data_IF_714273827971
#
_entry.id   IF_714273827971
#
_cell.length_a   1.000
_cell.length_b   1.000
_cell.length_c   1.000
_cell.angle_alpha   90.00
_cell.angle_beta   90.00
_cell.angle_gamma   90.00
#
_symmetry.space_group_name_H-M   'P 1'
#
loop_
_entity.id
_entity.type
_entity.pdbx_description
1 polymer ?
#
# COMPACT_ATOMS: atom_id res chain seq x y z
N UNK A 1 -48.39 -8.30 33.90
CA UNK A 1 -47.48 -7.69 33.44
C UNK A 1 -46.92 -8.11 32.00
N UNK A 2 -46.63 -7.18 31.61
CA UNK A 2 -46.12 -7.51 29.95
C UNK A 2 -44.71 -5.87 30.60
N UNK A 3 -43.47 -6.83 30.22
CA UNK A 3 -42.57 -6.32 29.92
C UNK A 3 -42.11 -6.44 28.59
N UNK A 4 -42.69 -5.13 27.63
CA UNK A 4 -41.87 -5.03 26.11
C UNK A 4 -40.71 -4.30 26.10
N UNK A 5 -39.61 -5.00 26.32
CA UNK A 5 -38.02 -4.89 25.88
C UNK A 5 -38.35 -4.47 24.30
N UNK A 6 -38.63 -3.61 23.99
CA UNK A 6 -38.58 -3.20 22.22
C UNK A 6 -36.76 -2.64 22.44
N UNK A 7 -36.14 -4.04 21.49
CA UNK A 7 -34.61 -3.87 21.10
C UNK A 7 -35.11 -2.88 19.75
N UNK A 8 -34.91 -2.00 19.75
CA UNK A 8 -34.82 -0.66 18.76
C UNK A 8 -33.09 -1.37 18.14
N UNK A 9 -32.90 -2.17 17.41
CA UNK A 9 -31.83 -2.51 16.60
C UNK A 9 -31.64 -0.99 15.86
N UNK A 10 -31.04 -0.30 15.94
CA UNK A 10 -30.62 0.64 15.13
C UNK A 10 -29.99 0.16 14.28
N UNK A 11 -30.20 0.04 12.76
CA UNK A 11 -29.65 -0.36 11.74
C UNK A 11 -29.18 1.33 11.29
N UNK A 12 -28.04 0.98 12.26
CA UNK A 12 -27.10 2.28 11.29
C UNK A 12 -27.08 2.13 10.28
N UNK A 13 -27.48 2.32 9.38
CA UNK A 13 -27.59 2.65 7.95
C UNK A 13 -26.14 3.27 7.74
N UNK A 14 -24.61 2.73 7.68
CA UNK A 14 -24.06 3.14 7.02
C UNK A 14 -24.21 3.19 5.52
N UNK A 15 -24.70 4.54 5.49
CA UNK A 15 -24.41 5.06 3.54
C UNK A 15 -22.82 4.95 3.07
N UNK A 16 -22.86 3.72 2.20
CA UNK A 16 -21.32 3.78 1.80
C UNK A 16 -21.54 4.51 0.89
N UNK A 17 -21.22 5.74 1.10
CA UNK A 17 -20.53 6.65 0.69
C UNK A 17 -19.41 6.11 -0.10
N UNK A 18 -19.44 5.84 -1.59
CA UNK A 18 -18.04 5.40 -1.72
C UNK A 18 -17.38 6.60 -1.94
N UNK A 19 -16.41 6.86 -1.21
CA UNK A 19 -15.09 7.79 -1.95
C UNK A 19 -14.43 7.27 -2.37
N UNK A 20 -14.09 8.33 -3.23
CA UNK A 20 -12.62 7.84 -4.36
C UNK A 20 -11.72 7.79 -3.41
N UNK A 21 -11.36 8.33 -2.48
CA UNK A 21 -10.14 7.63 -1.62
C UNK A 21 -10.00 6.17 -0.76
N UNK A 22 -8.86 5.68 -1.04
CA UNK A 22 -9.13 4.08 -0.64
C UNK A 22 -7.86 4.17 -0.37
N UNK A 23 -7.72 4.05 1.16
CA UNK A 23 -6.65 3.59 2.59
C UNK A 23 -6.21 1.90 1.47
N UNK A 24 -4.81 1.84 2.09
CA UNK A 24 -3.83 0.86 1.62
C UNK A 24 -4.39 0.14 2.92
N UNK A 25 -4.49 -1.47 2.41
CA UNK A 25 -4.68 -2.58 3.83
C UNK A 25 -3.45 -2.56 4.03
N UNK A 26 -3.45 -2.27 5.73
CA UNK A 26 -2.37 -2.74 6.37
C UNK A 26 -1.97 -4.52 6.53
N UNK A 27 -2.97 -5.46 6.44
CA UNK A 27 -2.30 -6.64 6.33
C UNK A 27 -3.01 -7.29 4.93
N UNK A 28 -2.53 -7.19 3.77
CA UNK A 28 -3.13 -8.05 3.04
C UNK A 28 -2.64 -9.43 2.82
N UNK A 29 -3.99 -10.19 2.53
CA UNK A 29 -3.80 -11.35 2.11
C UNK A 29 -2.56 -11.90 1.58
N UNK A 30 -1.46 -12.37 1.89
CA UNK A 30 -0.43 -12.80 0.80
C UNK A 30 -0.70 -14.32 0.33
N UNK A 31 -0.70 -14.53 -0.96
CA UNK A 31 -0.77 -15.77 -1.48
C UNK A 31 0.83 -16.50 -1.45
N UNK A 32 0.85 -17.69 -0.34
CA UNK A 32 1.97 -18.47 -0.12
C UNK A 32 2.62 -18.60 -1.53
N UNK A 33 2.15 -19.00 -2.53
CA UNK A 33 2.64 -19.58 -3.80
C UNK A 33 3.10 -18.53 -4.77
N UNK A 34 2.76 -16.99 -4.61
CA UNK A 34 2.89 -16.06 -4.94
C UNK A 34 4.21 -15.06 -4.20
N UNK A 35 4.64 -15.60 -3.21
CA UNK A 35 5.51 -14.72 -2.46
C UNK A 35 6.70 -14.65 -2.60
N UNK A 36 7.69 -13.46 -3.31
CA UNK A 36 9.41 -14.24 -3.41
C UNK A 36 9.80 -14.85 -2.46
N UNK A 37 9.78 -14.41 -1.20
CA UNK A 37 9.82 -15.48 -0.35
C UNK A 37 10.04 -16.82 -0.26
N UNK A 38 9.24 -17.36 -0.86
CA UNK A 38 9.33 -18.78 -0.93
C UNK A 38 10.12 -19.46 -2.12
N UNK A 39 10.02 -18.36 -3.10
CA UNK A 39 10.90 -19.11 -4.80
C UNK A 39 12.25 -18.84 -4.59
N UNK A 40 12.71 -17.79 -3.92
CA UNK A 40 13.95 -17.37 -3.39
C UNK A 40 14.53 -18.99 -2.94
N UNK A 41 16.17 -18.63 -3.54
CA UNK A 41 17.29 -19.54 -2.90
C UNK A 41 17.41 -19.32 -1.45
N UNK A 42 17.67 -20.32 -0.70
CA UNK A 42 18.30 -20.09 0.80
C UNK A 42 18.70 -18.93 1.28
N UNK A 43 19.76 -18.84 0.53
CA UNK A 43 20.95 -17.35 0.64
C UNK A 43 20.29 -16.02 0.43
N UNK A 44 19.81 -15.85 -0.28
CA UNK A 44 18.66 -14.66 -1.06
C UNK A 44 17.14 -14.73 0.10
N UNK A 45 16.85 -15.44 0.41
CA UNK A 45 15.61 -15.70 0.85
C UNK A 45 16.30 -15.30 2.39
N UNK A 46 17.53 -15.55 2.92
CA UNK A 46 17.88 -15.22 4.61
C UNK A 46 18.03 -13.15 3.74
N UNK A 47 18.51 -12.94 3.30
CA UNK A 47 18.96 -11.36 2.96
C UNK A 47 17.87 -10.60 3.07
N UNK A 48 17.01 -11.52 2.16
CA UNK A 48 15.13 -10.78 1.80
C UNK A 48 14.17 -10.70 3.43
N UNK A 49 14.48 -11.74 3.96
CA UNK A 49 13.75 -11.69 5.41
C UNK A 49 14.68 -10.77 6.53
N UNK A 50 16.12 -10.75 5.93
CA UNK A 50 16.90 -10.39 7.29
C UNK A 50 16.67 -8.94 7.72
N UNK A 51 15.60 -8.41 8.87
CA UNK A 51 14.90 -7.13 9.84
C UNK A 51 16.09 -6.19 9.57
N UNK A 52 17.28 -6.67 9.52
CA UNK A 52 18.54 -5.42 9.51
C UNK A 52 18.65 -4.78 8.24
N UNK A 53 18.26 -5.66 6.90
CA UNK A 53 18.53 -5.03 5.87
C UNK A 53 17.81 -3.72 5.31
N UNK A 54 17.99 -3.23 5.12
CA UNK A 54 17.88 -0.62 4.65
C UNK A 54 16.25 -1.49 4.21
N UNK A 55 15.72 -3.03 3.00
CA UNK A 55 14.23 -2.49 2.59
C UNK A 55 13.27 -2.73 3.77
N UNK A 56 14.15 -3.54 4.60
CA UNK A 56 13.16 -3.78 5.45
C UNK A 56 13.00 -3.01 6.79
N UNK A 57 13.65 -2.30 6.82
CA UNK A 57 14.01 -1.30 7.86
C UNK A 57 13.15 -0.47 7.08
N UNK A 58 13.23 0.29 5.88
CA UNK A 58 12.73 1.88 5.51
C UNK A 58 10.90 1.25 4.81
N UNK A 59 10.35 0.09 5.14
CA UNK A 59 9.53 -0.49 5.42
C UNK A 59 8.69 -0.18 6.65
N UNK A 60 9.56 -1.07 7.43
CA UNK A 60 9.17 -0.77 8.77
C UNK A 60 8.89 1.09 9.29
N UNK A 61 10.04 1.49 8.92
CA UNK A 61 10.47 2.99 9.66
C UNK A 61 9.55 4.16 9.41
N UNK A 62 9.40 3.88 7.43
CA UNK A 62 8.77 5.09 6.46
C UNK A 62 8.00 4.34 6.40
N UNK A 63 7.46 3.05 5.15
CA UNK A 63 6.13 3.10 4.20
C UNK A 63 4.81 2.98 5.48
N UNK A 64 5.23 2.34 6.49
CA UNK A 64 4.00 1.72 6.94
C UNK A 64 4.24 2.89 8.35
N UNK A 65 4.50 3.87 8.43
CA UNK A 65 4.11 4.92 8.89
C UNK A 65 4.17 6.36 8.07
N UNK A 66 3.37 6.64 7.28
CA UNK A 66 2.59 7.45 6.13
C UNK A 66 1.41 6.81 6.41
N UNK A 67 0.94 8.28 6.62
CA UNK A 67 -0.48 8.65 7.13
C UNK A 67 -1.11 9.17 5.81
N UNK A 68 -2.19 8.39 5.33
CA UNK A 68 -2.59 8.74 4.05
C UNK A 68 -4.15 9.39 4.51
N UNK A 69 -4.56 9.33 5.97
CA UNK A 69 -6.09 10.30 5.97
C UNK A 69 -5.31 11.83 5.86
N UNK A 70 -4.14 12.19 6.02
CA UNK A 70 -3.28 13.63 5.50
C UNK A 70 -4.08 13.55 3.83
N UNK A 71 -3.88 13.37 3.10
CA UNK A 71 -4.24 13.06 1.69
C UNK A 71 -5.94 12.70 1.81
N UNK A 72 -6.27 12.64 2.31
CA UNK A 72 -8.14 12.59 1.87
C UNK A 72 -8.41 13.88 1.82
N UNK A 73 -8.38 15.07 1.94
CA UNK A 73 -9.03 16.28 1.32
C UNK A 73 -8.74 16.55 0.21
N UNK A 74 -7.46 15.64 -0.76
CA UNK A 74 -7.08 16.38 -2.02
C UNK A 74 -8.02 15.28 -2.83
N UNK A 75 -9.45 14.25 -2.41
CA UNK A 75 -10.02 13.31 -2.90
C UNK A 75 -11.43 14.26 -2.80
N UNK A 76 -12.42 14.85 -3.87
CA UNK A 76 -13.38 15.02 -3.76
C UNK A 76 -14.72 14.27 -3.29
N UNK A 77 -15.39 14.89 -2.57
CA UNK A 77 -16.49 13.74 -1.91
C UNK A 77 -17.66 13.89 -3.15
N UNK A 78 -18.00 12.53 -3.32
CA UNK A 78 -19.58 12.28 -3.53
C UNK A 78 -19.61 12.34 -5.66
N UNK A 79 -17.97 12.18 -6.00
CA UNK A 79 -18.36 11.55 -7.59
C UNK A 79 -18.47 10.22 -7.40
N UNK A 80 -19.49 9.45 -8.06
CA UNK A 80 -19.14 8.49 -7.80
C UNK A 80 -19.28 7.36 -9.17
N UNK A 81 -18.02 7.83 -9.63
CA UNK A 81 -17.64 7.51 -11.02
C UNK A 81 -15.97 7.81 -11.14
N UNK A 82 -15.10 7.24 -10.55
CA UNK A 82 -13.81 7.29 -10.99
C UNK A 82 -13.06 6.00 -10.58
N UNK A 83 -11.82 5.42 -11.08
CA UNK A 83 -11.11 4.60 -10.62
C UNK A 83 -10.51 4.94 -8.71
N UNK A 84 -10.27 3.76 -8.54
CA UNK A 84 -9.97 4.14 -7.16
C UNK A 84 -8.48 4.66 -7.07
N UNK A 85 -8.66 5.44 -6.20
CA UNK A 85 -6.75 5.98 -6.33
C UNK A 85 -5.68 4.68 -6.32
N UNK A 86 -4.78 5.13 -6.91
CA UNK A 86 -3.43 3.70 -6.43
C UNK A 86 -3.11 4.30 -4.95
N UNK A 87 -2.32 3.66 -4.48
CA UNK A 87 -1.66 3.46 -3.24
C UNK A 87 -0.82 4.71 -2.76
N UNK A 88 -1.33 5.56 -2.08
CA UNK A 88 -0.84 7.04 -1.64
C UNK A 88 0.33 6.83 -0.71
N UNK A 89 0.63 5.77 -0.25
CA UNK A 89 1.54 5.07 0.98
C UNK A 89 2.93 4.42 -0.37
N UNK A 90 2.19 3.94 -1.16
CA UNK A 90 3.51 3.33 -1.99
C UNK A 90 4.02 5.07 -3.16
N UNK A 91 3.24 5.32 -3.58
CA UNK A 91 3.85 6.78 -4.27
C UNK A 91 4.00 7.97 -3.22
N UNK A 92 4.08 8.01 -1.87
CA UNK A 92 4.76 8.77 -1.28
C UNK A 92 6.03 8.28 -0.78
N UNK A 93 5.99 6.30 -0.88
CA UNK A 93 7.25 5.91 -0.39
C UNK A 93 8.30 5.97 -1.77
N UNK A 94 7.49 5.98 -2.42
CA UNK A 94 8.42 5.84 -4.11
C UNK A 94 9.46 7.31 -4.00
N UNK A 95 8.37 8.14 -3.85
CA UNK A 95 9.26 9.84 -3.40
C UNK A 95 10.33 9.97 -2.56
N UNK A 96 9.98 9.13 -1.38
CA UNK A 96 11.15 9.13 -0.66
C UNK A 96 12.83 8.56 -0.81
N UNK A 97 11.85 7.18 -1.41
CA UNK A 97 13.90 6.19 -2.16
C UNK A 97 13.84 6.96 -3.22
N UNK A 98 13.79 8.22 -3.98
CA UNK A 98 14.06 8.61 -5.22
C UNK A 98 15.16 9.42 -4.42
N UNK A 99 14.67 10.13 -3.94
CA UNK A 99 15.54 11.26 -3.33
C UNK A 99 16.67 10.28 -2.41
N UNK A 100 16.11 9.54 -1.88
CA UNK A 100 17.35 8.98 -0.71
C UNK A 100 18.24 8.22 -1.62
N UNK A 101 18.30 7.47 -3.10
CA UNK A 101 18.63 6.99 -4.02
C UNK A 101 19.55 8.02 -4.66
N UNK A 102 19.05 8.77 -4.71
CA UNK A 102 19.42 10.10 -5.62
C UNK A 102 19.39 9.49 -6.89
N UNK A 103 18.48 8.59 -8.02
CA UNK A 103 18.07 8.10 -9.05
C UNK A 103 16.85 8.78 -9.64
N UNK A 104 16.74 8.94 -11.21
CA UNK A 104 16.21 9.43 -11.92
C UNK A 104 14.68 8.99 -12.00
N UNK A 105 13.50 9.38 -12.39
CA UNK A 105 12.43 8.63 -12.01
C UNK A 105 12.34 7.29 -13.71
N UNK A 106 12.93 6.88 -14.20
CA UNK A 106 13.13 6.12 -14.89
C UNK A 106 13.42 5.17 -14.61
N UNK A 107 14.60 5.39 -13.45
CA UNK A 107 15.53 4.37 -12.89
C UNK A 107 14.50 4.13 -11.50
N UNK A 108 13.82 4.85 -10.84
CA UNK A 108 13.09 4.18 -9.90
C UNK A 108 12.03 3.58 -10.41
N UNK A 109 11.22 3.74 -11.35
CA UNK A 109 10.39 2.96 -11.55
C UNK A 109 10.35 1.20 -12.34
N UNK A 110 11.82 1.54 -13.17
CA UNK A 110 12.89 0.30 -13.49
C UNK A 110 12.81 -0.69 -12.15
N UNK A 111 13.34 -0.23 -11.19
CA UNK A 111 13.68 -0.62 -9.49
C UNK A 111 11.96 -0.62 -8.82
N UNK A 112 11.29 -0.45 -9.10
CA UNK A 112 9.44 -0.79 -8.26
C UNK A 112 8.76 -1.70 -9.96
N UNK A 113 9.63 -2.26 -10.70
CA UNK A 113 8.91 -3.28 -11.68
C UNK A 113 9.95 -4.29 -11.33
N UNK A 114 11.22 -4.20 -11.26
CA UNK A 114 12.22 -5.09 -11.54
C UNK A 114 13.48 -6.13 -10.39
N UNK A 115 13.41 -4.58 -9.16
CA UNK A 115 14.01 -5.11 -7.69
C UNK A 115 13.02 -5.42 -6.51
N UNK A 116 13.49 -6.99 -6.69
CA UNK A 116 12.65 -7.60 -5.46
C UNK A 116 12.85 -6.44 -4.20
N UNK A 117 13.81 -6.12 -3.98
CA UNK A 117 14.25 -5.30 -2.71
C UNK A 117 13.38 -4.23 -2.01
N UNK A 118 13.66 -3.32 -3.71
CA UNK A 118 12.64 -2.02 -3.68
C UNK A 118 11.54 -2.18 -3.91
N UNK A 119 11.00 -3.43 -4.24
CA UNK A 119 9.52 -4.10 -3.99
C UNK A 119 8.82 -4.12 -2.64
N UNK A 120 9.89 -4.71 -1.71
CA UNK A 120 9.47 -4.94 -0.64
C UNK A 120 9.75 -3.72 0.69
N UNK A 121 10.33 -2.90 -0.08
CA UNK A 121 10.56 -1.69 1.05
C UNK A 121 9.33 -0.59 0.53
N UNK A 122 8.69 -0.68 -0.49
CA UNK A 122 7.20 0.08 -1.03
C UNK A 122 6.09 -1.25 -0.07
N UNK A 123 6.22 -2.23 -0.06
CA UNK A 123 5.42 -2.80 0.68
C UNK A 123 4.28 -3.75 -0.62
N UNK A 124 5.35 -3.87 -1.51
CA UNK A 124 4.77 -4.57 -2.70
C UNK A 124 5.15 -6.07 -2.72
N UNK A 125 5.06 -7.14 -1.76
CA UNK A 125 5.56 -8.39 -1.68
C UNK A 125 5.29 -8.97 -2.75
N UNK A 126 3.81 -9.21 -3.52
CA UNK A 126 3.62 -9.78 -4.62
C UNK A 126 3.73 -9.84 -5.87
N UNK A 127 5.13 -10.33 -6.26
CA UNK A 127 4.84 -10.30 -7.96
C UNK A 127 3.97 -9.68 -8.85
N UNK A 128 2.38 -10.17 -8.48
CA UNK A 128 1.43 -9.70 -9.29
C UNK A 128 0.90 -8.09 -8.66
N UNK A 129 1.26 -7.37 -7.85
CA UNK A 129 1.99 -6.34 -7.35
C UNK A 129 1.89 -5.26 -8.38
N UNK A 130 0.76 -4.15 -8.90
CA UNK A 130 1.02 -3.59 -10.29
C UNK A 130 1.58 -2.13 -9.37
N UNK A 131 2.75 -2.17 -10.39
CA UNK A 131 3.19 -0.55 -9.92
C UNK A 131 2.67 0.89 -10.18
N UNK A 132 2.53 1.64 -9.53
CA UNK A 132 1.51 2.97 -9.91
C UNK A 132 2.39 3.32 -11.49
N UNK A 133 1.42 3.73 -12.52
CA UNK A 133 2.24 4.05 -13.63
C UNK A 133 2.38 5.91 -13.60
N UNK A 134 3.68 5.77 -13.82
CA UNK A 134 4.19 6.84 -14.01
C UNK A 134 3.66 8.22 -14.03
N UNK A 135 1.96 8.36 -14.90
CA UNK A 135 1.36 9.14 -15.20
C UNK A 135 0.62 9.46 -13.37
N UNK A 136 0.45 8.35 -12.77
CA UNK A 136 -0.37 8.23 -11.61
C UNK A 136 0.75 8.85 -10.77
N UNK A 137 1.72 8.97 -10.96
CA UNK A 137 2.84 9.67 -9.68
C UNK A 137 2.96 10.78 -10.11
N UNK A 138 3.23 11.59 -11.06
CA UNK A 138 3.18 13.27 -11.16
C UNK A 138 1.65 13.73 -11.30
N UNK A 139 0.59 13.01 -10.93
CA UNK A 139 -0.91 13.56 -10.29
C UNK A 139 -0.95 14.10 -8.83
#
# INVERSE_FOLDING_TARGET
>A
MPLSGIFFVSLCHQSNRMTMFKKTDPNPQLDIFTAPSMQLGSRASKKYSDPNSWHNQFYSLVTTKIDEEIFKPLFPEGKKSGRPNASIRILVAMSVLKEGFGCSDEDLFEKCEFDLLTRKALGMELLTDVTPSIDTYYL
#
